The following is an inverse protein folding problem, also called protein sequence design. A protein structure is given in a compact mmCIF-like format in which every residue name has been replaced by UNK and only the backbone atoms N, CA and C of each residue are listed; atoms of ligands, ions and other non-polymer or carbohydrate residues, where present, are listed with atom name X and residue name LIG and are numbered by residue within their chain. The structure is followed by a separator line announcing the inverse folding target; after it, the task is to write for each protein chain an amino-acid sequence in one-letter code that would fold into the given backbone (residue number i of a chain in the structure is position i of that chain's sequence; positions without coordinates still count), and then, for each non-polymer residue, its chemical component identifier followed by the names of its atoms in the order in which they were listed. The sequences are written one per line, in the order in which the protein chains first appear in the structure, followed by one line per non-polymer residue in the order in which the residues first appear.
data_IF_335723221683
#
_entry.id   IF_335723221683
#
_cell.length_a   1.000
_cell.length_b   1.000
_cell.length_c   1.000
_cell.angle_alpha   90.00
_cell.angle_beta   90.00
_cell.angle_gamma   90.00
#
_symmetry.space_group_name_H-M   'P 1'
#
loop_
_entity.id
_entity.type
_entity.pdbx_description
1 polymer ?
#
# COMPACT_ATOMS: atom_id res chain seq x y z
N UNK A 1 12.54 0.69 16.71
CA UNK A 1 12.06 0.50 15.27
C UNK A 1 10.94 -0.44 16.30
N UNK A 2 9.65 -0.50 15.94
CA UNK A 2 8.75 -1.47 16.64
C UNK A 2 9.18 -2.90 15.82
N UNK A 3 9.08 -3.84 17.57
CA UNK A 3 9.79 -4.97 17.30
C UNK A 3 8.99 -5.69 17.07
N UNK A 4 8.78 -6.04 15.55
CA UNK A 4 8.44 -6.36 14.60
C UNK A 4 9.22 -7.95 13.86
N UNK A 5 8.92 -9.35 14.82
CA UNK A 5 9.31 -10.54 14.61
C UNK A 5 8.87 -10.90 13.14
N UNK A 6 8.48 -10.35 12.36
CA UNK A 6 8.15 -11.59 10.88
C UNK A 6 9.43 -11.24 9.75
N UNK A 7 8.95 -12.02 8.85
CA UNK A 7 9.65 -12.04 7.95
C UNK A 7 9.39 -10.92 6.61
N UNK A 8 10.63 -10.47 6.40
CA UNK A 8 10.41 -9.05 5.25
C UNK A 8 10.37 -9.81 3.77
N UNK A 9 9.19 -9.61 2.73
CA UNK A 9 9.13 -9.68 1.72
C UNK A 9 9.32 -9.03 0.90
N UNK A 10 10.95 -8.48 0.12
CA UNK A 10 10.76 -7.18 -1.16
C UNK A 10 10.42 -7.92 -2.27
N UNK A 11 9.19 -7.75 -2.75
CA UNK A 11 9.16 -7.82 -4.36
C UNK A 11 9.44 -6.92 -5.10
N UNK A 12 10.36 -7.29 -6.01
CA UNK A 12 11.32 -6.60 -7.05
C UNK A 12 11.84 -7.39 -7.68
N UNK A 13 12.65 -6.87 -9.38
CA UNK A 13 13.37 -7.46 -9.96
C UNK A 13 14.65 -6.48 -10.49
N UNK A 14 14.10 -5.03 -9.12
CA UNK A 14 15.38 -4.23 -9.56
C UNK A 14 15.98 -4.28 -8.18
N UNK A 15 17.00 -4.96 -7.16
CA UNK A 15 17.46 -5.07 -6.43
C UNK A 15 18.76 -4.11 -6.15
N UNK A 16 18.06 -3.06 -5.13
CA UNK A 16 18.43 -2.00 -4.83
C UNK A 16 20.24 -1.78 -4.18
N UNK A 17 20.94 -1.33 -4.81
CA UNK A 17 22.31 -1.37 -3.92
C UNK A 17 22.54 -0.89 -2.89
N UNK A 18 21.88 -0.55 -2.26
CA UNK A 18 22.06 -0.30 -0.64
C UNK A 18 21.80 -1.74 -0.01
N UNK A 19 21.30 -2.65 -0.72
CA UNK A 19 20.16 -4.16 0.12
C UNK A 19 21.38 -4.96 0.19
N UNK A 20 21.87 -5.40 1.49
CA UNK A 20 22.39 -6.44 2.24
C UNK A 20 21.96 -7.62 1.67
N UNK A 21 21.57 -8.63 0.38
CA UNK A 21 21.07 -9.10 0.43
C UNK A 21 21.98 -11.16 1.02
N UNK A 22 23.03 -10.93 1.37
CA UNK A 22 23.78 -11.83 2.49
C UNK A 22 23.09 -12.30 3.47
N UNK A 23 23.35 -10.98 4.51
CA UNK A 23 22.58 -10.80 5.68
C UNK A 23 21.07 -11.00 5.89
N UNK A 24 20.52 -10.39 4.88
CA UNK A 24 18.52 -10.64 4.28
C UNK A 24 18.45 -12.32 5.05
N UNK A 25 19.44 -13.44 3.88
CA UNK A 25 18.24 -14.77 3.83
C UNK A 25 17.42 -14.91 5.10
N UNK A 26 18.13 -14.88 6.46
CA UNK A 26 17.06 -15.45 7.64
C UNK A 26 15.33 -14.05 7.89
N UNK A 27 16.06 -13.08 7.85
CA UNK A 27 14.51 -12.48 8.10
C UNK A 27 14.08 -11.38 6.99
N UNK A 28 14.97 -11.36 5.79
CA UNK A 28 14.60 -10.73 4.95
C UNK A 28 14.66 -11.41 3.46
N UNK A 29 13.77 -11.83 2.54
CA UNK A 29 13.80 -12.38 1.21
C UNK A 29 13.59 -11.37 0.37
N UNK A 30 14.38 -11.39 -0.83
CA UNK A 30 13.88 -10.73 -2.56
C UNK A 30 13.12 -11.96 -2.99
N UNK A 31 12.10 -11.49 -3.43
CA UNK A 31 11.47 -11.97 -4.72
C UNK A 31 11.16 -11.57 -5.70
N UNK A 32 11.41 -12.28 -6.95
CA UNK A 32 11.15 -11.70 -8.15
C UNK A 32 10.04 -12.07 -8.41
N UNK A 33 9.23 -11.17 -9.72
CA UNK A 33 7.78 -11.15 -9.66
C UNK A 33 7.63 -12.97 -10.75
N UNK A 34 8.74 -13.44 -10.58
CA UNK A 34 9.01 -14.76 -11.75
C UNK A 34 8.60 -15.63 -10.50
N UNK A 35 8.96 -15.38 -9.27
CA UNK A 35 8.21 -16.51 -8.41
C UNK A 35 6.69 -16.10 -8.20
N UNK A 36 6.13 -15.68 -8.26
CA UNK A 36 4.68 -15.30 -7.77
C UNK A 36 3.54 -15.03 -9.19
N UNK A 37 3.92 -14.33 -10.14
CA UNK A 37 3.56 -13.99 -11.60
C UNK A 37 3.64 -15.64 -12.90
N UNK A 38 2.89 -16.00 -13.73
CA UNK A 38 3.00 -17.38 -14.64
C UNK A 38 4.06 -16.35 -15.18
N UNK A 39 4.76 -16.66 -16.29
CA UNK A 39 6.05 -16.34 -17.23
C UNK A 39 5.11 -15.90 -18.75
N UNK A 40 3.87 -16.31 -18.72
CA UNK A 40 3.54 -15.74 -19.86
C UNK A 40 2.99 -14.51 -19.74
N UNK A 41 2.77 -13.70 -18.85
CA UNK A 41 2.08 -12.65 -17.94
C UNK A 41 3.73 -11.20 -17.80
N UNK A 42 4.37 -12.35 -17.90
CA UNK A 42 5.60 -11.23 -18.07
C UNK A 42 6.45 -10.98 -18.87
N UNK A 43 7.13 -9.85 -18.90
CA UNK A 43 7.37 -8.89 -17.70
C UNK A 43 6.06 -8.30 -17.15
N UNK A 44 6.22 -7.81 -16.42
CA UNK A 44 4.73 -6.76 -15.73
C UNK A 44 5.64 -5.85 -15.22
N UNK A 45 4.84 -4.43 -15.16
CA UNK A 45 4.88 -2.75 -14.51
C UNK A 45 4.01 -2.38 -13.82
N UNK A 46 3.17 -3.60 -14.01
CA UNK A 46 1.47 -3.08 -13.37
C UNK A 46 1.52 -3.83 -12.04
N UNK A 47 1.50 -2.65 -11.03
CA UNK A 47 1.51 -2.80 -9.69
C UNK A 47 0.03 -3.65 -9.32
N UNK A 48 -1.09 -3.46 -9.95
CA UNK A 48 -2.04 -3.94 -9.81
C UNK A 48 -1.90 -5.78 -9.88
N UNK A 49 -1.29 -5.82 -10.69
CA UNK A 49 -1.04 -7.36 -11.40
C UNK A 49 -0.10 -7.74 -10.52
N UNK A 50 0.97 -7.52 -9.67
CA UNK A 50 1.71 -7.61 -9.04
C UNK A 50 1.10 -7.40 -7.57
N UNK A 51 -0.04 -6.75 -6.80
CA UNK A 51 -0.07 -6.89 -5.75
C UNK A 51 -1.23 -8.31 -5.60
N UNK A 52 -2.09 -8.27 -7.01
CA UNK A 52 -2.68 -9.58 -6.64
C UNK A 52 -2.37 -10.89 -7.06
N UNK A 53 -1.23 -11.27 -6.98
CA UNK A 53 0.01 -12.14 -6.52
C UNK A 53 0.82 -12.30 -5.89
N UNK A 54 0.51 -11.60 -4.81
CA UNK A 54 1.45 -11.56 -3.55
C UNK A 54 1.53 -12.50 -2.11
N UNK A 55 -0.28 -13.14 -2.84
CA UNK A 55 -0.60 -14.03 -1.56
C UNK A 55 0.31 -15.73 -1.58
N UNK A 56 0.52 -15.30 -3.47
CA UNK A 56 1.65 -16.68 -3.81
C UNK A 56 3.19 -16.36 -3.14
N UNK A 57 3.08 -15.83 -2.14
CA UNK A 57 4.95 -15.90 -1.90
C UNK A 57 4.98 -16.99 -1.18
N UNK A 58 6.16 -18.00 -1.20
CA UNK A 58 6.79 -18.92 -0.59
C UNK A 58 6.59 -18.48 1.07
N UNK A 59 6.29 -19.15 1.35
CA UNK A 59 6.58 -19.64 3.01
C UNK A 59 5.59 -18.44 3.71
N UNK A 60 4.67 -17.27 2.74
CA UNK A 60 3.85 -15.81 3.46
C UNK A 60 2.78 -16.62 4.43
N UNK A 61 2.93 -16.25 5.43
CA UNK A 61 2.03 -16.12 6.63
C UNK A 61 0.70 -15.53 6.68
N UNK A 62 -0.51 -16.19 6.82
CA UNK A 62 -1.70 -16.49 7.06
C UNK A 62 -2.26 -14.67 7.31
N UNK A 63 -1.47 -14.23 8.22
CA UNK A 63 -1.58 -12.44 8.18
C UNK A 63 -0.42 -12.09 7.88
N UNK A 64 -0.48 -11.05 7.19
CA UNK A 64 0.70 -10.30 6.80
C UNK A 64 0.50 -8.51 6.41
N UNK A 65 0.89 -7.97 6.61
CA UNK A 65 1.13 -6.32 6.33
C UNK A 65 1.72 -6.40 4.92
N UNK A 66 0.81 -5.91 4.07
CA UNK A 66 1.33 -5.00 2.27
C UNK A 66 1.45 -3.94 2.73
N UNK A 67 3.01 -3.22 2.33
CA UNK A 67 3.68 -1.83 2.45
C UNK A 67 3.93 -1.79 1.16
N UNK A 68 3.46 -0.38 0.57
CA UNK A 68 3.89 -0.08 -0.77
C UNK A 68 5.46 0.42 -0.94
N UNK A 69 6.04 1.16 -1.62
CA UNK A 69 7.30 2.22 -1.57
C UNK A 69 7.29 2.95 -1.02
N UNK A 70 5.74 3.82 -1.52
CA UNK A 70 5.78 4.87 -0.82
C UNK A 70 5.28 5.66 0.53
N UNK A 71 5.07 4.00 1.64
CA UNK A 71 4.88 4.41 3.14
C UNK A 71 5.76 3.97 3.96
N UNK A 72 5.75 4.95 4.79
CA UNK A 72 6.30 5.31 5.64
C UNK A 72 5.99 5.16 7.36
N UNK A 73 6.38 4.54 8.52
CA UNK A 73 5.77 4.57 9.70
C UNK A 73 6.52 5.52 10.32
N UNK A 74 6.02 6.89 10.83
CA UNK A 74 6.24 8.36 11.62
C UNK A 74 6.63 8.03 12.87
N UNK A 75 6.00 7.04 13.49
CA UNK A 75 6.00 6.98 15.38
C UNK A 75 5.82 5.00 14.90
N UNK A 76 6.48 5.02 16.34
CA UNK A 76 6.14 3.30 17.11
C UNK A 76 4.57 3.10 16.93
N UNK A 77 4.55 2.07 16.32
CA UNK A 77 3.08 1.39 16.00
C UNK A 77 3.25 0.04 16.35
N UNK A 78 2.04 -1.01 16.85
CA UNK A 78 1.51 -2.11 17.67
C UNK A 78 0.92 -3.24 16.67
N UNK A 79 0.85 -4.20 17.15
CA UNK A 79 0.66 -5.02 16.03
C UNK A 79 -1.34 -5.14 16.14
N UNK A 80 -1.84 -4.65 16.77
CA UNK A 80 -3.19 -4.42 17.25
C UNK A 80 -3.61 -2.76 16.49
N UNK A 81 -2.51 -1.74 15.97
CA UNK A 81 -3.01 -1.27 14.77
C UNK A 81 -3.38 -1.54 12.94
N UNK A 82 -2.93 -3.14 13.47
CA UNK A 82 -3.24 -3.77 11.99
C UNK A 82 -4.31 -5.11 12.27
N UNK A 83 -4.45 -5.64 13.36
CA UNK A 83 -4.99 -6.92 13.60
C UNK A 83 -5.38 -7.10 15.07
N UNK A 84 -6.77 -6.59 15.25
CA UNK A 84 -6.82 -6.69 16.52
C UNK A 84 -6.87 -8.01 17.36
N UNK A 85 -6.65 -8.30 18.37
CA UNK A 85 -6.38 -9.50 19.46
C UNK A 85 -5.19 -10.16 18.19
N UNK A 86 -4.63 -10.04 17.41
CA UNK A 86 -3.67 -10.75 16.45
C UNK A 86 -4.13 -11.21 15.26
N UNK A 87 -5.37 -11.29 14.97
CA UNK A 87 -6.15 -12.10 14.54
C UNK A 87 -6.98 -11.54 12.76
N UNK A 88 -7.74 -9.81 13.34
CA UNK A 88 -8.49 -9.30 12.87
C UNK A 88 -7.94 -8.16 12.50
N UNK A 89 -8.28 -8.16 11.01
CA UNK A 89 -7.66 -6.86 10.27
C UNK A 89 -8.10 -5.73 9.98
N UNK A 90 -7.30 -4.60 10.51
CA UNK A 90 -7.95 -3.33 11.06
C UNK A 90 -8.33 -2.63 9.82
N UNK A 91 -9.07 -2.67 9.25
CA UNK A 91 -8.92 -1.94 8.04
C UNK A 91 -9.70 -0.43 8.10
N UNK A 92 -8.60 0.66 8.03
CA UNK A 92 -8.81 1.96 7.73
C UNK A 92 -9.40 2.52 6.52
N UNK A 93 -10.62 2.99 6.54
CA UNK A 93 -11.03 4.32 5.44
C UNK A 93 -11.38 5.55 5.58
N UNK A 94 -10.43 6.22 4.67
CA UNK A 94 -10.53 7.62 4.43
C UNK A 94 -11.65 7.90 4.17
N UNK A 95 -12.30 9.42 4.91
CA UNK A 95 -13.76 10.00 4.80
C UNK A 95 -14.54 10.33 3.62
N UNK A 96 -13.50 10.14 2.29
CA UNK A 96 -13.90 10.16 1.01
C UNK A 96 -14.47 8.79 0.84
N UNK A 97 -16.11 9.15 0.39
CA UNK A 97 -16.88 8.00 -0.26
C UNK A 97 -16.78 8.03 -1.76
N UNK A 98 -16.56 6.57 -1.90
CA UNK A 98 -16.14 6.15 -3.10
C UNK A 98 -17.35 6.15 -4.91
N UNK A 99 -18.14 6.92 -4.31
CA UNK A 99 -19.74 6.85 -4.68
C UNK A 99 -19.55 8.07 -5.03
N UNK A 100 -18.87 8.85 -4.57
CA UNK A 100 -18.98 10.49 -5.47
C UNK A 100 -18.24 10.69 -6.50
N UNK A 101 -18.87 11.22 -7.26
CA UNK A 101 -18.55 11.13 -8.71
C UNK A 101 -17.75 12.54 -9.20
N UNK A 102 -17.48 13.16 -8.11
CA UNK A 102 -16.88 14.64 -8.57
C UNK A 102 -15.39 14.49 -8.34
N UNK A 103 -14.66 13.81 -8.15
CA UNK A 103 -13.44 13.08 -8.29
C UNK A 103 -12.56 12.96 -9.70
N UNK A 104 -11.79 14.09 -10.01
CA UNK A 104 -11.11 13.62 -11.30
C UNK A 104 -10.22 11.71 -11.03
N UNK A 105 -10.84 11.62 -12.17
CA UNK A 105 -10.48 10.00 -12.48
C UNK A 105 -9.45 10.11 -13.01
N UNK A 106 -8.36 9.65 -12.43
CA UNK A 106 -6.62 8.36 -13.05
C UNK A 106 -7.33 7.01 -12.48
N UNK A 107 -6.05 6.41 -13.23
CA UNK A 107 -6.24 4.96 -13.19
C UNK A 107 -6.59 4.00 -12.17
N UNK A 108 -6.15 4.50 -11.43
CA UNK A 108 -5.95 3.88 -9.76
C UNK A 108 -7.55 4.19 -9.15
N UNK A 109 -7.85 5.28 -9.07
CA UNK A 109 -9.61 5.92 -8.65
C UNK A 109 -10.02 4.70 -9.82
N UNK A 110 -9.89 4.74 -11.28
CA UNK A 110 -10.84 3.81 -11.81
C UNK A 110 -10.94 2.40 -11.78
N UNK A 111 -9.30 2.17 -11.11
CA UNK A 111 -9.75 0.56 -10.45
C UNK A 111 -10.15 0.42 -8.93
N UNK A 112 -10.58 1.15 -8.47
CA UNK A 112 -11.04 0.97 -7.00
C UNK A 112 -12.80 1.19 -7.98
N UNK A 113 -13.19 1.77 -8.56
CA UNK A 113 -14.51 2.01 -8.51
C UNK A 113 -14.84 0.67 -9.93
N UNK A 114 -14.01 0.41 -10.65
CA UNK A 114 -14.34 -1.08 -11.14
C UNK A 114 -14.35 -2.00 -9.91
N UNK A 115 -13.70 -2.31 -9.57
CA UNK A 115 -13.66 -2.88 -8.05
C UNK A 115 -15.27 -3.11 -7.38
N UNK A 116 -15.55 -1.88 -6.66
CA UNK A 116 -16.83 -1.28 -6.54
C UNK A 116 -17.95 -2.44 -7.41
N UNK A 117 -18.27 -2.12 -8.84
CA UNK A 117 -19.07 -2.54 -9.40
C UNK A 117 -18.74 -4.01 -9.54
N UNK A 118 -17.91 -4.87 -9.75
CA UNK A 118 -17.59 -6.08 -9.47
C UNK A 118 -17.91 -6.77 -8.37
N UNK A 119 -18.06 -6.05 -6.79
CA UNK A 119 -18.34 -6.52 -5.86
C UNK A 119 -19.67 -6.02 -5.64
N UNK A 120 -20.22 -4.95 -6.18
CA UNK A 120 -21.95 -5.09 -6.59
C UNK A 120 -22.24 -5.90 -7.16
N UNK A 121 -22.07 -6.12 -8.15
CA UNK A 121 -22.50 -7.88 -9.01
C UNK A 121 -22.45 -9.28 -8.06
N UNK A 122 -21.24 -9.26 -7.56
CA UNK A 122 -21.37 -10.52 -7.06
C UNK A 122 -22.27 -10.41 -6.00
N UNK A 123 -22.21 -9.39 -5.14
CA UNK A 123 -23.55 -9.20 -3.56
C UNK A 123 -24.94 -9.44 -4.32
N UNK A 124 -25.23 -8.74 -5.79
CA UNK A 124 -26.48 -8.94 -5.89
C UNK A 124 -26.73 -10.38 -6.33
N UNK A 125 -25.86 -11.07 -7.02
CA UNK A 125 -26.07 -12.96 -7.38
C UNK A 125 -26.10 -13.37 -6.11
N UNK A 126 -24.91 -13.20 -4.98
CA UNK A 126 -25.77 -14.04 -3.67
C UNK A 126 -26.81 -13.38 -3.09
N UNK A 127 -27.45 -12.94 -2.95
CA UNK A 127 -28.99 -12.47 -2.52
C UNK A 127 -28.57 -11.67 -1.22
N UNK A 128 -27.16 -11.10 -0.65
CA UNK A 128 -26.78 -10.17 -0.04
C UNK A 128 -27.36 -8.58 -0.18
N UNK A 129 -27.74 -8.10 0.95
CA UNK A 129 -28.39 -6.73 0.93
C UNK A 129 -27.15 -5.55 1.83
N UNK A 130 -26.21 -5.85 0.95
CA UNK A 130 -25.25 -4.34 1.70
C UNK A 130 -25.61 -3.32 1.60
N UNK A 131 -25.32 -2.21 1.98
CA UNK A 131 -25.39 -0.62 1.55
C UNK A 131 -23.74 -0.58 1.08
N UNK A 132 -23.75 -0.77 -0.26
CA UNK A 132 -22.13 -0.48 -0.81
C UNK A 132 -22.22 1.03 -1.43
N UNK A 133 -23.11 1.82 -1.21
CA UNK A 133 -22.77 3.35 -0.83
C UNK A 133 -22.00 4.12 0.15
N UNK A 134 -22.21 2.95 0.89
CA UNK A 134 -20.91 3.58 1.95
C UNK A 134 -19.74 2.92 1.61
N UNK A 135 -19.03 2.47 0.56
CA UNK A 135 -17.91 2.43 0.45
C UNK A 135 -16.92 3.55 0.26
N UNK A 136 -15.38 3.73 1.33
CA UNK A 136 -14.57 4.16 1.47
C UNK A 136 -13.42 4.14 0.83
N UNK A 137 -12.93 5.21 0.15
CA UNK A 137 -11.50 4.84 -0.20
C UNK A 137 -10.59 4.58 0.79
N UNK A 138 -9.69 3.89 0.60
CA UNK A 138 -8.35 3.44 1.93
C UNK A 138 -7.92 4.38 1.55
N UNK A 139 -6.70 4.47 2.68
CA UNK A 139 -5.39 5.47 2.59
C UNK A 139 -4.37 4.99 1.88
N UNK A 140 -3.71 5.80 1.64
CA UNK A 140 -2.43 5.16 0.98
C UNK A 140 -1.35 4.57 2.26
N UNK A 141 -1.87 3.95 3.31
CA UNK A 141 -1.25 3.52 4.71
C UNK A 141 -1.30 2.19 4.22
N UNK A 142 -0.13 1.16 5.12
CA UNK A 142 -0.19 -0.34 5.36
C UNK A 142 -1.39 -0.86 5.50
N UNK A 143 -1.56 -2.15 4.43
CA UNK A 143 -2.42 -3.07 4.58
C UNK A 143 -2.86 -4.34 5.33
N UNK A 144 -2.97 -4.39 6.41
CA UNK A 144 -3.43 -6.23 6.63
C UNK A 144 -4.12 -7.19 6.02
N UNK A 145 -3.57 -8.19 5.39
CA UNK A 145 -4.33 -8.74 4.77
C UNK A 145 -4.43 -10.52 5.33
N UNK A 146 -5.26 -10.87 4.90
CA UNK A 146 -5.23 -12.19 5.26
C UNK A 146 -5.23 -13.30 4.30
N UNK A 147 -4.28 -14.06 4.18
CA UNK A 147 -3.43 -14.55 2.86
C UNK A 147 -4.92 -15.42 1.92
N UNK A 148 -5.53 -16.40 3.19
CA UNK A 148 -6.46 -17.07 2.54
C UNK A 148 -7.54 -16.16 2.20
N UNK A 149 -8.27 -14.77 2.25
CA UNK A 149 -8.89 -14.23 1.82
C UNK A 149 -8.57 -13.95 0.15
N UNK A 150 -7.40 -13.47 0.00
CA UNK A 150 -6.64 -13.11 -1.01
C UNK A 150 -6.57 -14.40 -1.79
N UNK A 151 -6.31 -15.51 -1.17
CA UNK A 151 -6.39 -16.83 -2.68
C UNK A 151 -7.79 -17.47 -2.92
N UNK A 152 -8.85 -16.74 -1.83
CA UNK A 152 -10.10 -16.81 -2.23
C UNK A 152 -10.48 -16.16 -3.05
N UNK A 153 -9.98 -14.96 -3.36
CA UNK A 153 -10.30 -13.96 -4.25
C UNK A 153 -9.83 -13.99 -5.54
N UNK A 154 -8.87 -14.40 -5.71
CA UNK A 154 -7.98 -14.29 -6.80
C UNK A 154 -7.74 -15.76 -7.37
N UNK A 155 -8.04 -16.86 -6.84
CA UNK A 155 -7.73 -17.96 -7.00
C UNK A 155 -8.67 -19.14 -7.28
N UNK A 156 -10.15 -18.67 -6.69
CA UNK A 156 -11.42 -18.97 -6.53
C UNK A 156 -12.33 -18.16 -7.41
N UNK A 157 -13.09 -17.24 -7.03
CA UNK A 157 -14.14 -16.35 -7.07
C UNK A 157 -13.75 -15.71 -8.40
N UNK A 158 -13.02 -14.75 -7.80
CA UNK A 158 -12.51 -13.64 -9.34
C UNK A 158 -11.33 -13.88 -10.45
N UNK A 159 -10.92 -15.26 -10.38
CA UNK A 159 -9.90 -15.76 -11.26
C UNK A 159 -10.00 -15.41 -12.53
N UNK A 160 -11.04 -15.30 -13.35
CA UNK A 160 -11.11 -14.43 -14.94
C UNK A 160 -10.36 -13.40 -14.32
N UNK A 161 -11.36 -12.28 -13.85
CA UNK A 161 -10.52 -10.91 -13.62
C UNK A 161 -8.57 -10.49 -13.00
N UNK A 162 -8.35 -11.81 -12.46
CA UNK A 162 -7.31 -12.05 -11.81
C UNK A 162 -5.98 -12.53 -12.93
N UNK A 163 -6.72 -12.99 -13.99
CA UNK A 163 -6.01 -13.36 -15.53
C UNK A 163 -5.78 -12.50 -16.00
N UNK A 164 -7.06 -11.34 -16.56
CA UNK A 164 -7.14 -10.74 -17.27
C UNK A 164 -5.83 -9.74 -16.85
N UNK A 165 -5.86 -8.86 -15.66
CA UNK A 165 -5.05 -7.93 -14.57
C UNK A 165 -3.96 -8.67 -14.89
N UNK A 166 -3.72 -9.14 -14.60
CA UNK A 166 -2.03 -9.91 -15.07
C UNK A 166 -1.63 -10.34 -16.38
N UNK A 167 -2.59 -10.15 -17.26
CA UNK A 167 -1.81 -9.62 -18.28
C UNK A 167 -1.73 -8.27 -18.77
N UNK A 168 -1.78 -7.28 -17.98
CA UNK A 168 -1.82 -6.24 -18.89
C UNK A 168 -0.20 -5.64 -18.17
N UNK A 169 0.51 -5.60 -18.75
CA UNK A 169 2.11 -4.80 -18.48
C UNK A 169 2.21 -3.87 -18.22
N UNK A 170 1.25 -2.63 -18.22
CA UNK A 170 1.17 -1.50 -17.10
C UNK A 170 -0.48 -1.44 -16.87
N UNK A 171 -0.61 -0.47 -15.78
CA UNK A 171 -1.84 -0.66 -15.37
C UNK A 171 -2.87 -0.19 -16.44
N UNK A 172 -4.70 -0.65 -16.66
CA UNK A 172 -5.15 -0.55 -17.50
C UNK A 172 -6.20 0.02 -17.07
N UNK A 173 -6.93 0.66 -17.45
CA UNK A 173 -8.25 1.44 -16.96
C UNK A 173 -9.58 0.26 -16.70
N UNK A 174 -9.20 -1.19 -17.30
CA UNK A 174 -9.78 -2.30 -16.79
C UNK A 174 -9.31 -2.74 -15.17
N UNK A 175 -8.56 -2.58 -14.99
CA UNK A 175 -7.95 -2.90 -13.77
C UNK A 175 -8.68 -3.27 -12.54
N UNK A 176 -8.67 -3.72 -11.39
CA UNK A 176 -9.03 -3.67 -10.34
C UNK A 176 -8.07 -3.27 -9.47
N UNK A 177 -8.61 -2.57 -8.22
CA UNK A 177 -7.61 -2.09 -6.92
C UNK A 177 -7.44 -3.48 -6.05
N UNK A 178 -6.17 -4.09 -5.74
CA UNK A 178 -6.32 -5.55 -5.31
C UNK A 178 -6.24 -5.95 -3.88
N UNK A 179 -5.48 -4.45 -3.17
CA UNK A 179 -5.78 -4.68 -1.97
C UNK A 179 -6.77 -3.68 -1.79
N UNK A 180 -7.43 -3.04 -2.20
CA UNK A 180 -8.78 -2.53 -1.84
C UNK A 180 -10.19 -3.90 -2.17
N UNK A 181 -9.75 -4.15 -3.30
CA UNK A 181 -10.72 -5.88 -3.51
C UNK A 181 -10.65 -6.41 -2.32
N UNK A 182 -9.71 -7.12 -2.07
CA UNK A 182 -9.21 -8.19 -0.54
C UNK A 182 -10.20 -7.59 0.59
N UNK A 183 -9.72 -6.09 0.94
CA UNK A 183 -10.56 -5.66 1.80
C UNK A 183 -11.98 -5.56 2.21
N UNK A 184 -12.22 -4.33 1.10
CA UNK A 184 -14.20 -4.81 0.61
C UNK A 184 -14.41 -5.80 0.29
N UNK A 185 -13.74 -7.03 -0.09
CA UNK A 185 -14.60 -8.34 0.07
C UNK A 185 -15.01 -8.77 1.74
N UNK A 186 -13.62 -9.14 2.14
CA UNK A 186 -13.64 -9.03 3.98
C UNK A 186 -15.03 -8.46 4.44
N UNK A 187 -14.66 -7.27 4.61
CA UNK A 187 -15.92 -6.64 4.78
C UNK A 187 -17.57 -6.82 5.07
N UNK A 188 -17.58 -7.20 3.19
CA UNK A 188 -18.89 -7.41 2.42
C UNK A 188 -19.27 -8.97 2.89
N UNK A 189 -18.72 -9.88 2.59
CA UNK A 189 -18.68 -11.28 2.82
C UNK A 189 -19.21 -11.42 4.25
N UNK A 190 -19.21 -11.05 5.33
CA UNK A 190 -19.54 -10.68 6.77
C UNK A 190 -19.17 -12.47 7.48
N UNK A 191 -18.37 -13.03 6.79
CA UNK A 191 -17.99 -14.34 7.40
C UNK A 191 -16.81 -14.51 8.20
N UNK A 192 -16.12 -13.36 8.54
CA UNK A 192 -14.89 -13.38 9.34
C UNK A 192 -14.38 -11.96 10.12
N UNK A 193 -13.44 -12.49 11.10
CA UNK A 193 -13.55 -10.84 11.94
C UNK A 193 -12.81 -10.31 11.57
N UNK A 194 -13.23 -8.86 11.20
CA UNK A 194 -12.67 -7.52 10.49
C UNK A 194 -13.12 -6.46 11.46
N UNK A 195 -12.18 -5.17 11.38
CA UNK A 195 -12.41 -3.76 12.15
C UNK A 195 -12.22 -3.30 11.10
N UNK A 196 -13.44 -2.15 10.87
CA UNK A 196 -13.44 -0.94 9.97
C UNK A 196 -13.32 0.26 11.24
N UNK A 197 -12.20 1.01 10.80
CA UNK A 197 -12.05 2.05 11.40
C UNK A 197 -11.74 3.42 10.34
N UNK A 198 -11.89 4.91 11.08
CA UNK A 198 -12.00 5.81 10.13
C UNK A 198 -10.81 6.44 10.16
N UNK A 199 -9.96 6.87 9.36
CA UNK A 199 -9.03 7.53 9.41
C UNK A 199 -8.86 9.08 9.13
N UNK A 200 -8.76 10.22 9.52
CA UNK A 200 -8.30 11.89 8.76
C UNK A 200 -7.38 11.52 8.01
N UNK A 201 -7.36 11.53 6.91
CA UNK A 201 -6.20 11.75 6.19
C UNK A 201 -5.98 13.64 5.10
N UNK A 202 -5.41 14.05 6.31
CA UNK A 202 -5.00 15.67 5.86
C UNK A 202 -3.72 16.24 6.01
N UNK A 203 -2.66 15.24 6.22
CA UNK A 203 -1.74 16.39 6.74
C UNK A 203 -1.56 17.88 6.88
N UNK A 204 -2.60 18.14 7.50
CA UNK A 204 -3.24 19.31 8.03
C UNK A 204 -3.93 19.79 8.98
N UNK A 205 -4.08 18.82 9.85
CA UNK A 205 -3.88 19.07 11.54
C UNK A 205 -3.49 18.09 12.22
N UNK A 206 -2.95 18.52 13.41
CA UNK A 206 -1.86 18.01 14.22
C UNK A 206 -2.45 16.03 14.93
N UNK A 207 -3.81 16.21 14.89
CA UNK A 207 -4.09 14.91 15.61
C UNK A 207 -4.59 14.43 14.60
N UNK A 208 -4.06 13.75 13.22
CA UNK A 208 -3.83 12.51 12.51
C UNK A 208 -2.64 11.94 12.65
N UNK A 209 -3.59 10.80 12.18
CA UNK A 209 -2.75 9.12 12.50
C UNK A 209 -2.31 9.04 11.13
N UNK A 210 -2.81 9.69 10.06
CA UNK A 210 -2.47 9.45 8.61
C UNK A 210 -2.28 10.89 7.54
N UNK A 211 -0.86 10.80 6.78
CA UNK A 211 -0.35 11.89 6.42
C UNK A 211 -0.36 11.35 4.85
N UNK A 212 -1.13 11.63 3.70
CA UNK A 212 -0.66 11.17 2.74
C UNK A 212 -0.55 12.64 1.74
N UNK A 213 1.05 12.93 1.43
CA UNK A 213 1.46 13.90 0.45
C UNK A 213 2.23 13.22 -0.73
N UNK A 214 1.78 14.18 -1.60
CA UNK A 214 2.38 14.19 -3.31
C UNK A 214 3.18 15.49 -3.95
N UNK A 215 4.52 14.97 -3.65
CA UNK A 215 5.40 16.09 -3.99
C UNK A 215 5.61 16.85 -5.63
N UNK A 216 5.21 17.76 -5.56
CA UNK A 216 5.17 18.59 -7.07
C UNK A 216 6.28 19.42 -7.33
N UNK A 217 6.20 19.83 -8.79
CA UNK A 217 7.23 21.39 -9.08
C UNK A 217 7.48 22.09 -8.28
N UNK A 218 7.76 22.38 -7.25
CA UNK A 218 7.28 23.40 -6.10
C UNK A 218 8.60 22.94 -4.72
N UNK A 219 9.82 23.34 -4.53
CA UNK A 219 10.76 23.55 -3.99
C UNK A 219 9.87 24.49 -2.34
N UNK A 220 9.15 24.99 -2.93
CA UNK A 220 9.11 25.98 -1.37
C UNK A 220 7.39 24.92 -0.88
N UNK A 221 7.01 24.42 -1.29
CA UNK A 221 5.85 23.58 -0.92
C UNK A 221 6.35 22.36 0.03
N UNK A 222 7.32 21.53 -1.05
CA UNK A 222 8.28 20.31 -0.42
C UNK A 222 8.70 21.39 0.89
N UNK A 223 9.53 21.90 1.36
CA UNK A 223 10.11 22.49 2.39
C UNK A 223 8.59 22.71 3.63
N UNK A 224 7.76 23.73 3.29
CA UNK A 224 7.09 23.66 4.52
C UNK A 224 6.39 22.75 4.99
N UNK A 225 6.16 21.55 3.99
CA UNK A 225 5.59 19.99 4.41
C UNK A 225 6.27 19.70 5.35
N UNK A 226 7.95 19.18 4.63
CA UNK A 226 8.84 18.92 5.81
C UNK A 226 8.63 19.62 7.13
N UNK A 227 8.39 20.79 7.18
CA UNK A 227 9.00 21.63 8.32
C UNK A 227 7.70 21.78 8.86
N UNK A 228 6.98 21.21 8.45
CA UNK A 228 5.56 21.24 9.30
C UNK A 228 6.13 19.59 9.77
N UNK A 229 6.17 18.82 9.15
CA UNK A 229 6.65 16.88 9.86
C UNK A 229 7.62 17.11 11.23
N UNK A 230 8.35 18.35 11.15
CA UNK A 230 9.25 18.09 11.69
C UNK A 230 9.31 19.21 12.90
N UNK A 231 8.22 19.98 13.18
CA UNK A 231 7.79 20.59 14.20
C UNK A 231 6.21 20.30 15.01
N UNK A 232 6.19 19.02 14.33
CA UNK A 232 4.36 18.46 14.64
C UNK A 232 4.87 17.97 16.62
N UNK A 233 4.11 18.61 16.90
CA UNK A 233 4.11 17.96 18.43
C UNK A 233 4.12 16.24 18.89
N UNK A 234 3.52 15.55 17.52
CA UNK A 234 3.61 14.34 17.42
C UNK A 234 3.34 14.31 15.97
N UNK A 235 4.32 12.89 15.58
CA UNK A 235 4.56 12.60 13.81
C UNK A 235 2.82 11.75 13.49
N UNK A 236 2.49 11.65 12.60
CA UNK A 236 1.12 10.88 11.58
C UNK A 236 1.97 9.23 12.13
N UNK A 237 0.71 8.13 12.58
CA UNK A 237 1.65 6.78 12.40
C UNK A 237 2.14 6.31 11.36
N UNK A 238 1.13 6.89 9.99
CA UNK A 238 1.22 6.07 9.26
C UNK A 238 1.14 7.90 7.60
N UNK A 239 2.56 7.53 7.02
CA UNK A 239 3.13 8.80 6.24
C UNK A 239 3.21 8.25 4.81
N UNK A 240 2.46 8.39 3.57
CA UNK A 240 2.74 8.26 2.44
C UNK A 240 3.31 9.86 1.56
N UNK A 241 4.71 9.63 1.32
CA UNK A 241 4.95 10.92 0.20
C UNK A 241 4.96 10.39 -0.86
N UNK A 242 4.64 10.36 -1.90
CA UNK A 242 4.78 10.36 -3.87
C UNK A 242 5.37 11.30 -3.98
N UNK A 243 6.19 11.27 -5.30
CA UNK A 243 6.63 12.12 -5.85
C UNK A 243 5.72 12.47 -7.34
N UNK A 244 5.41 13.60 -8.03
CA UNK A 244 5.44 13.52 -9.34
C UNK A 244 5.83 14.91 -9.88
N UNK A 245 7.11 15.07 -9.27
CA UNK A 245 8.37 15.70 -9.96
C UNK A 245 8.41 15.62 -11.60
N UNK A 246 8.23 16.86 -12.15
CA UNK A 246 8.88 16.58 -13.80
C UNK A 246 10.09 16.44 -13.74
N UNK A 247 10.62 15.76 -14.71
CA UNK A 247 12.20 15.31 -14.87
C UNK A 247 12.86 16.69 -15.57
N UNK A 248 12.21 17.83 -16.31
CA UNK A 248 12.39 18.82 -16.39
C UNK A 248 12.63 20.16 -15.48
N UNK A 249 11.77 19.56 -13.96
CA UNK A 249 11.89 20.79 -13.26
C UNK A 249 13.42 21.31 -12.74
N UNK A 250 13.52 22.44 -12.85
CA UNK A 250 14.75 22.55 -12.35
C UNK A 250 15.71 22.67 -10.90
N UNK A 251 14.71 22.63 -10.12
CA UNK A 251 14.59 22.26 -8.72
C UNK A 251 14.37 20.98 -8.21
N UNK A 252 14.17 19.93 -8.79
CA UNK A 252 14.03 18.46 -8.66
C UNK A 252 14.91 17.87 -7.79
N UNK A 253 16.22 17.99 -8.24
CA UNK A 253 17.16 17.81 -7.37
C UNK A 253 17.41 18.24 -5.82
N UNK A 254 17.17 19.81 -5.44
CA UNK A 254 16.71 20.21 -4.19
C UNK A 254 15.81 19.54 -3.51
N UNK A 255 14.52 19.11 -4.42
CA UNK A 255 13.63 18.51 -3.49
C UNK A 255 13.89 17.38 -3.28
N UNK A 256 14.81 16.59 -4.13
CA UNK A 256 14.83 15.36 -3.81
C UNK A 256 16.21 15.66 -2.20
N UNK A 257 16.93 16.71 -1.98
CA UNK A 257 18.13 16.77 -1.04
C UNK A 257 17.36 17.09 -0.02
N UNK A 258 16.28 17.89 0.18
CA UNK A 258 15.21 18.05 1.25
C UNK A 258 14.39 16.92 1.72
N UNK A 259 14.29 16.33 1.00
CA UNK A 259 13.36 14.57 1.12
C UNK A 259 14.58 14.26 1.86
N UNK A 260 15.87 13.75 1.24
CA UNK A 260 16.65 12.60 1.83
C UNK A 260 17.41 13.53 3.22
N UNK A 261 17.13 14.70 3.44
CA UNK A 261 17.63 15.15 4.95
C UNK A 261 16.64 15.09 5.88
N UNK A 262 14.75 15.38 5.21
CA UNK A 262 14.41 14.50 6.28
C UNK A 262 13.91 13.20 6.68
N UNK A 263 14.21 11.94 5.93
CA UNK A 263 14.44 10.98 6.13
C UNK A 263 15.53 11.00 6.81
N UNK A 264 16.67 11.27 7.02
CA UNK A 264 17.86 11.06 7.75
C UNK A 264 17.74 11.63 9.23
N UNK A 265 16.90 12.63 9.38
CA UNK A 265 16.36 13.25 10.33
C UNK A 265 15.54 12.13 11.07
N UNK A 266 14.61 11.50 10.50
CA UNK A 266 13.27 10.69 11.51
C UNK A 266 14.13 9.30 11.22
N UNK A 267 14.91 9.03 10.28
CA UNK A 267 15.79 7.39 10.34
C UNK A 267 17.10 8.05 10.68
N UNK A 268 17.49 8.47 11.91
CA UNK A 268 19.03 8.32 11.88
C UNK A 268 19.98 7.18 12.08
N UNK A 269 19.31 6.11 12.48
CA UNK A 269 20.30 4.65 12.55
C UNK A 269 19.68 3.72 11.04
N UNK A 270 20.65 3.17 10.58
CA UNK A 270 20.40 2.74 9.51
C UNK A 270 20.05 1.27 10.03
N UNK A 271 19.18 0.67 8.92
CA UNK A 271 18.60 -0.70 8.86
C UNK A 271 19.81 -1.57 8.76
N UNK A 272 19.39 -2.47 9.51
CA UNK A 272 20.59 -4.09 9.64
C UNK A 272 20.36 -4.66 8.46
N UNK A 273 19.63 -4.24 7.70
CA UNK A 273 19.83 -4.73 5.85
C UNK A 273 20.20 -3.90 5.00
N UNK A 274 20.90 -2.72 5.78
CA UNK A 274 21.60 -2.17 4.75
C UNK A 274 23.22 -2.10 4.45
N UNK A 275 24.13 -2.15 3.63
CA UNK A 275 25.10 -2.45 3.26
C UNK A 275 25.96 -1.37 4.75
N UNK A 276 27.11 -1.62 4.80
CA UNK A 276 28.17 -0.84 5.51
C UNK A 276 28.42 0.56 5.08
N UNK A 277 28.47 0.33 3.46
CA UNK A 277 29.32 1.39 2.95
C UNK A 277 28.19 2.37 2.31
N UNK A 278 27.13 2.02 2.50
CA UNK A 278 25.78 2.56 1.58
C UNK A 278 25.50 4.00 1.95
N UNK A 279 25.35 5.22 1.33
CA UNK A 279 25.18 6.61 1.65
C UNK A 279 24.05 6.49 0.64
N UNK A 280 22.56 7.37 1.70
CA UNK A 280 21.44 8.04 1.11
C UNK A 280 21.45 9.41 0.48
#
# INVERSE_FOLDING_TARGET
MPSFHGHIYVVTDQIPNWLDISKSKSQLRVISTREIIDKKYLPTFNSHAIEANLHKIPNLKEFYLYFNDDYILGRPVSIDDFFLDGKCPVIYGDNRLTSNTNVTLNIHKKAMLNTNFLLDNFLTNTNRNVNTSDRHFLPHAPHPIRKSIAEEVWSSKFTKIHREQSSHRFRDMNDVHPTYFISRYLIEQSNGCVEERRMKSACSSDEEDFCNQVLKNSLKQARLFFDRLRYRPQMPKFLSINDRTSTHYIHRGRIYKEFRRFLKEMFPHKSKFELKDCTL
#
